data_IF_015252937350
#
_entry.id   IF_015252937350
#
_cell.length_a   1.000
_cell.length_b   1.000
_cell.length_c   1.000
_cell.angle_alpha   90.00
_cell.angle_beta   90.00
_cell.angle_gamma   90.00
#
_symmetry.space_group_name_H-M   'P 1'
#
loop_
_entity.id
_entity.type
_entity.pdbx_description
1 polymer ?
#
# COMPACT_ATOMS: atom_id res chain seq x y z
N UNK A 1 15.31 -11.94 -6.26
CA UNK A 1 13.46 -10.98 -5.91
C UNK A 1 13.53 -11.81 -3.80
N UNK A 2 13.89 -10.84 -3.12
CA UNK A 2 13.67 -10.97 -2.28
C UNK A 2 12.32 -11.27 -1.59
N UNK A 3 11.76 -12.28 -1.50
CA UNK A 3 10.56 -12.57 -0.98
C UNK A 3 10.05 -12.89 0.21
N UNK A 4 10.93 -11.31 0.66
CA UNK A 4 10.46 -11.43 2.30
C UNK A 4 9.23 -10.44 2.14
N UNK A 5 8.61 -10.02 1.65
CA UNK A 5 7.68 -9.37 1.61
C UNK A 5 6.12 -10.05 1.06
N UNK A 6 6.60 -11.24 0.42
CA UNK A 6 5.26 -11.74 -0.33
C UNK A 6 4.56 -13.10 0.77
N UNK A 7 3.63 -12.27 0.88
CA UNK A 7 2.67 -13.03 1.57
C UNK A 7 1.78 -14.11 1.02
N UNK A 8 1.97 -15.09 1.07
CA UNK A 8 0.46 -16.50 0.40
C UNK A 8 -0.60 -16.76 0.86
N UNK A 9 -1.41 -16.03 0.58
CA UNK A 9 -2.43 -16.45 1.39
C UNK A 9 -3.27 -17.81 1.03
N UNK A 10 -3.50 -18.37 -0.33
CA UNK A 10 -4.01 -19.97 -0.61
C UNK A 10 -2.65 -20.42 -1.52
N UNK A 11 -2.79 -22.06 -1.25
CA UNK A 11 -2.27 -22.84 -1.92
C UNK A 11 -2.97 -23.01 -3.75
N UNK A 12 -2.47 -23.75 -4.54
CA UNK A 12 -3.48 -24.15 -5.85
C UNK A 12 -4.95 -24.58 -6.13
N UNK A 13 -5.71 -23.69 -6.68
CA UNK A 13 -7.16 -24.14 -6.83
C UNK A 13 -7.62 -24.39 -8.10
N UNK A 14 -8.86 -24.37 -8.62
CA UNK A 14 -9.65 -23.98 -10.32
C UNK A 14 -10.93 -23.73 -9.75
N UNK A 15 -10.65 -22.47 -11.08
CA UNK A 15 -12.17 -22.09 -10.98
C UNK A 15 -12.63 -21.92 -12.22
N UNK A 16 -13.83 -22.10 -12.83
CA UNK A 16 -14.69 -21.27 -13.79
C UNK A 16 -14.92 -20.17 -14.20
N UNK A 17 -14.01 -19.69 -15.85
CA UNK A 17 -14.56 -18.90 -15.98
C UNK A 17 -16.29 -18.35 -16.89
N UNK A 18 -16.54 -17.15 -16.90
CA UNK A 18 -18.10 -17.36 -17.38
C UNK A 18 -18.31 -18.39 -18.78
N UNK A 19 -17.19 -17.94 -19.92
CA UNK A 19 -17.37 -18.90 -20.71
C UNK A 19 -16.98 -20.30 -20.10
N UNK A 20 -17.03 -20.55 -19.08
CA UNK A 20 -16.70 -22.16 -19.02
C UNK A 20 -15.52 -23.15 -19.27
N UNK A 21 -13.83 -22.05 -18.80
CA UNK A 21 -13.27 -22.82 -19.35
C UNK A 21 -13.14 -22.61 -17.68
N UNK A 22 -12.04 -23.71 -17.21
CA UNK A 22 -11.41 -23.67 -16.38
C UNK A 22 -10.13 -23.44 -16.31
N UNK A 23 -9.73 -22.68 -15.00
CA UNK A 23 -8.82 -21.62 -14.65
C UNK A 23 -7.80 -22.39 -13.71
N UNK A 24 -6.73 -22.73 -13.56
CA UNK A 24 -5.96 -23.24 -12.85
C UNK A 24 -5.09 -21.87 -12.07
N UNK A 25 -5.13 -21.90 -10.81
CA UNK A 25 -4.59 -21.27 -9.87
C UNK A 25 -3.84 -21.63 -9.26
N UNK A 26 -2.26 -20.81 -9.38
CA UNK A 26 -1.43 -21.57 -8.39
C UNK A 26 -1.10 -20.68 -7.42
N UNK A 27 -2.09 -19.37 -6.94
CA UNK A 27 -1.83 -18.90 -5.16
C UNK A 27 -2.75 -17.73 -5.47
N UNK A 28 -2.82 -17.05 -4.32
CA UNK A 28 -3.29 -15.89 -3.55
C UNK A 28 -2.49 -15.69 -3.36
N UNK A 29 -2.20 -14.45 -3.54
CA UNK A 29 -0.87 -13.04 -2.77
C UNK A 29 -1.29 -12.49 -2.32
N UNK A 30 -0.64 -11.47 -1.16
CA UNK A 30 -0.52 -10.39 -1.57
C UNK A 30 0.62 -9.71 -0.78
N UNK A 31 1.28 -8.75 -0.90
CA UNK A 31 2.49 -8.09 -0.38
C UNK A 31 2.50 -7.09 0.72
N UNK A 32 3.66 -7.30 1.37
CA UNK A 32 4.02 -6.30 2.75
C UNK A 32 4.06 -5.13 2.35
N UNK A 33 3.42 -4.62 1.32
CA UNK A 33 4.09 -3.46 1.00
C UNK A 33 3.07 -2.15 1.40
N UNK A 34 3.17 -1.91 2.69
CA UNK A 34 2.89 -0.48 2.40
C UNK A 34 1.41 0.40 2.64
N UNK A 35 1.29 1.60 2.73
CA UNK A 35 0.62 2.31 3.57
C UNK A 35 -1.11 2.22 2.98
N UNK A 36 -2.18 1.86 3.25
CA UNK A 36 -3.58 2.31 2.76
C UNK A 36 -4.06 0.73 1.57
N UNK A 37 -4.39 0.78 0.77
CA UNK A 37 -5.58 -0.31 0.33
C UNK A 37 -4.35 -1.93 -0.27
N UNK A 38 -5.03 -2.57 -0.10
CA UNK A 38 -4.51 -3.83 -0.34
C UNK A 38 -4.79 -4.20 -1.76
N UNK A 39 -3.36 -4.79 -2.48
CA UNK A 39 -3.99 -5.01 -3.79
C UNK A 39 -3.68 -6.96 -3.67
N UNK A 40 -4.90 -7.43 -4.04
CA UNK A 40 -4.31 -9.14 -3.67
C UNK A 40 -4.49 -9.88 -5.59
N UNK A 41 -3.27 -10.48 -5.70
CA UNK A 41 -2.66 -10.93 -6.75
C UNK A 41 -3.23 -12.30 -7.05
N UNK A 42 -4.00 -12.63 -7.79
CA UNK A 42 -4.42 -14.01 -8.41
C UNK A 42 -3.57 -14.81 -9.35
N UNK A 43 -2.84 -16.08 -9.30
CA UNK A 43 -1.64 -15.72 -9.85
C UNK A 43 -2.17 -17.52 -10.76
N UNK A 44 -2.31 -17.23 -12.14
CA UNK A 44 -2.54 -18.55 -13.16
C UNK A 44 -1.72 -19.32 -13.47
N UNK A 45 -1.95 -20.46 -13.45
CA UNK A 45 -0.69 -21.38 -14.13
C UNK A 45 -0.93 -21.52 -15.51
N UNK A 46 -0.93 -20.55 -16.11
CA UNK A 46 -1.49 -20.78 -17.61
C UNK A 46 -1.53 -19.44 -17.85
N UNK A 47 -0.81 -18.59 -19.02
CA UNK A 47 -0.90 -16.94 -19.20
C UNK A 47 -2.28 -16.68 -19.98
N UNK A 48 -3.27 -15.98 -19.71
CA UNK A 48 -4.41 -15.18 -19.51
C UNK A 48 -4.48 -14.08 -20.91
N UNK A 49 -2.88 -13.57 -21.54
CA UNK A 49 -2.66 -12.78 -22.49
C UNK A 49 -3.75 -12.71 -23.13
N UNK A 50 -4.53 -11.20 -22.83
CA UNK A 50 -5.50 -10.57 -23.57
C UNK A 50 -7.25 -10.67 -23.25
N UNK A 51 -6.89 -11.48 -22.02
CA UNK A 51 -8.32 -12.20 -21.09
C UNK A 51 -8.49 -11.29 -19.81
N UNK A 52 -9.39 -10.22 -20.12
CA UNK A 52 -9.64 -9.61 -19.10
C UNK A 52 -10.69 -10.63 -17.76
N UNK A 53 -9.64 -11.01 -17.52
CA UNK A 53 -10.41 -12.18 -16.34
C UNK A 53 -10.71 -11.54 -15.06
N UNK A 54 -10.09 -10.45 -14.58
CA UNK A 54 -10.73 -9.57 -13.34
C UNK A 54 -11.94 -8.97 -13.67
N UNK A 55 -12.44 -8.95 -14.77
CA UNK A 55 -13.68 -8.71 -15.20
C UNK A 55 -14.99 -10.10 -14.85
N UNK A 56 -14.89 -10.86 -14.63
CA UNK A 56 -15.30 -11.91 -14.52
C UNK A 56 -15.63 -12.09 -13.41
N UNK A 57 -16.87 -11.78 -13.35
CA UNK A 57 -17.16 -11.75 -11.39
C UNK A 57 -17.61 -12.97 -11.67
N UNK A 58 -18.11 -14.49 -12.12
CA UNK A 58 -18.22 -15.57 -11.39
C UNK A 58 -16.85 -16.13 -11.78
N UNK A 59 -15.45 -15.87 -12.19
CA UNK A 59 -14.36 -16.31 -11.60
C UNK A 59 -13.73 -15.54 -10.41
N UNK A 60 -14.14 -14.20 -10.37
CA UNK A 60 -13.74 -13.30 -8.88
C UNK A 60 -14.55 -13.52 -7.68
N UNK A 61 -15.88 -14.00 -8.03
CA UNK A 61 -16.59 -14.79 -7.19
C UNK A 61 -16.26 -16.26 -6.79
N UNK A 62 -15.59 -16.68 -7.35
CA UNK A 62 -15.11 -18.20 -6.75
C UNK A 62 -13.88 -17.78 -5.97
N UNK A 63 -12.27 -17.00 -6.45
CA UNK A 63 -11.23 -16.44 -5.85
C UNK A 63 -12.06 -16.14 -4.47
N UNK A 64 -13.31 -15.31 -4.15
CA UNK A 64 -13.43 -14.68 -3.25
C UNK A 64 -14.40 -15.72 -2.09
N UNK A 65 -14.68 -17.00 -2.81
CA UNK A 65 -15.19 -17.93 -1.91
C UNK A 65 -14.06 -19.01 -1.88
N UNK A 66 -13.01 -18.84 -2.26
CA UNK A 66 -11.55 -19.85 -1.61
C UNK A 66 -10.98 -18.64 -0.48
N UNK A 67 -10.84 -17.01 -0.50
CA UNK A 67 -10.70 -16.28 0.91
C UNK A 67 -11.50 -16.51 1.99
N UNK A 68 -12.77 -16.89 1.81
CA UNK A 68 -14.13 -17.10 2.85
C UNK A 68 -13.46 -17.96 3.37
N UNK A 69 -13.11 -19.38 2.82
CA UNK A 69 -13.14 -20.61 3.25
C UNK A 69 -11.50 -20.33 4.20
N UNK A 70 -10.94 -19.36 3.65
CA UNK A 70 -9.54 -19.25 4.47
C UNK A 70 -9.35 -18.27 5.75
N UNK A 71 -10.59 -18.09 5.70
CA UNK A 71 -11.14 -17.08 7.46
C UNK A 71 -11.49 -15.71 6.43
N UNK A 72 -11.24 -14.86 5.42
CA UNK A 72 -12.18 -13.99 4.81
C UNK A 72 -13.42 -13.58 5.37
N UNK A 73 -13.41 -12.56 6.04
CA UNK A 73 -15.47 -12.02 6.36
C UNK A 73 -15.43 -10.63 6.09
N UNK A 74 -15.65 -10.69 5.03
CA UNK A 74 -16.13 -8.97 4.51
C UNK A 74 -17.12 -8.54 3.00
N UNK A 75 -16.80 -7.67 2.46
CA UNK A 75 -17.73 -7.61 1.08
C UNK A 75 -16.68 -7.83 0.17
N UNK A 76 -16.89 -8.16 -1.11
CA UNK A 76 -16.56 -8.29 -2.41
C UNK A 76 -15.34 -7.60 -2.73
N UNK A 77 -14.39 -8.09 -3.52
CA UNK A 77 -13.74 -6.96 -3.77
C UNK A 77 -13.83 -6.17 -5.05
N UNK A 78 -13.35 -5.12 -5.79
CA UNK A 78 -13.28 -4.05 -6.66
C UNK A 78 -12.13 -4.75 -7.57
N UNK A 79 -12.17 -3.57 -8.75
CA UNK A 79 -11.38 -4.18 -10.12
C UNK A 79 -9.99 -3.66 -9.39
N UNK A 80 -8.53 -3.93 -9.44
CA UNK A 80 -7.50 -3.62 -9.14
C UNK A 80 -7.03 -2.83 -10.43
N UNK A 81 -5.73 -1.79 -10.37
CA UNK A 81 -5.49 -1.54 -11.20
C UNK A 81 -5.22 -2.13 -12.60
N UNK A 82 -5.36 -1.65 -13.53
CA UNK A 82 -4.95 -1.71 -14.76
C UNK A 82 -3.50 -1.99 -15.37
N UNK A 83 -2.66 -1.13 -14.75
CA UNK A 83 -1.45 -1.01 -14.55
C UNK A 83 -0.58 -2.49 -14.14
N UNK A 84 -1.72 -2.72 -13.23
CA UNK A 84 -0.75 -3.77 -12.50
C UNK A 84 -1.28 -5.29 -13.39
N UNK A 85 -2.16 -5.42 -13.57
CA UNK A 85 -2.74 -6.71 -14.79
C UNK A 85 -1.22 -7.44 -15.24
N UNK A 86 -1.42 -8.70 -15.31
CA UNK A 86 -0.21 -9.23 -16.33
C UNK A 86 -0.91 -10.46 -16.92
N UNK A 87 -0.15 -11.29 -18.11
CA UNK A 87 -0.25 -12.45 -18.53
C UNK A 87 -0.69 -13.98 -17.65
N UNK A 88 -0.29 -13.25 -16.46
CA UNK A 88 -0.02 -14.60 -15.33
C UNK A 88 -1.05 -14.26 -14.28
N UNK A 89 -1.04 -13.45 -13.89
CA UNK A 89 -1.94 -13.10 -13.16
C UNK A 89 -2.80 -11.90 -13.06
N UNK A 90 -4.15 -11.30 -12.17
CA UNK A 90 -4.94 -10.33 -12.26
C UNK A 90 -4.84 -10.08 -10.99
N UNK A 91 -5.10 -8.73 -10.50
CA UNK A 91 -5.01 -8.06 -9.50
C UNK A 91 -6.10 -7.00 -8.64
N UNK A 92 -6.93 -7.48 -7.90
CA UNK A 92 -8.16 -7.34 -7.61
C UNK A 92 -7.89 -6.03 -5.94
N UNK A 93 -8.70 -5.11 -6.54
CA UNK A 93 -8.88 -4.46 -4.91
C UNK A 93 -9.39 -4.53 -3.72
N UNK A 94 -8.66 -4.95 -2.87
CA UNK A 94 -9.77 -5.67 -1.55
C UNK A 94 -10.29 -4.76 -0.65
N UNK A 95 -11.20 -4.15 -0.19
CA UNK A 95 -11.80 -3.40 0.86
C UNK A 95 -11.69 -3.37 1.86
N UNK A 96 -11.16 -2.13 3.26
CA UNK A 96 -10.60 -1.94 3.86
C UNK A 96 -10.80 -2.78 5.22
N UNK A 97 -12.06 -3.70 4.95
CA UNK A 97 -12.08 -4.21 6.08
C UNK A 97 -11.56 -6.19 6.26
N UNK A 98 -10.82 -6.47 4.94
CA UNK A 98 -9.53 -7.13 4.24
C UNK A 98 -8.47 -7.07 5.14
N UNK A 99 -8.11 -5.73 5.56
CA UNK A 99 -6.95 -5.68 6.59
C UNK A 99 -6.92 -6.75 7.83
N UNK A 100 -8.00 -6.63 8.40
CA UNK A 100 -7.88 -7.59 9.64
C UNK A 100 -7.67 -8.94 8.95
N UNK A 101 -8.39 -9.37 7.81
CA UNK A 101 -7.51 -10.87 7.49
C UNK A 101 -6.39 -10.95 6.90
N UNK A 102 -5.65 -9.91 6.73
CA UNK A 102 -4.74 -9.82 5.74
C UNK A 102 -3.50 -9.92 7.07
N UNK A 103 -3.92 -8.73 8.04
CA UNK A 103 -3.49 -8.72 9.34
C UNK A 103 -2.98 -10.29 10.17
N UNK A 104 -3.82 -11.46 9.80
CA UNK A 104 -4.08 -12.50 10.35
C UNK A 104 -3.17 -13.34 9.75
N UNK A 105 -2.94 -13.20 8.30
CA UNK A 105 -2.13 -14.17 7.86
C UNK A 105 -0.25 -13.06 7.94
N UNK A 106 0.12 -12.10 8.69
CA UNK A 106 1.09 -11.64 8.58
C UNK A 106 1.48 -9.94 7.90
N UNK A 107 0.18 -9.97 7.36
CA UNK A 107 0.29 -8.29 6.72
C UNK A 107 0.73 -7.55 8.03
N UNK A 108 1.65 -6.43 7.76
CA UNK A 108 1.41 -5.24 8.81
C UNK A 108 1.22 -3.86 7.97
N UNK A 109 0.36 -2.88 8.84
CA UNK A 109 -0.15 -1.68 8.33
C UNK A 109 1.10 -0.89 8.57
N UNK A 110 2.34 -0.78 7.67
CA UNK A 110 3.48 0.26 7.93
C UNK A 110 2.66 2.08 8.20
N UNK A 111 1.16 2.12 7.46
CA UNK A 111 0.45 3.65 8.10
C UNK A 111 0.78 3.76 9.75
N UNK A 112 0.40 2.94 10.30
CA UNK A 112 0.72 2.86 11.55
C UNK A 112 1.77 3.42 12.65
N UNK A 113 2.84 3.00 12.06
CA UNK A 113 4.18 2.84 12.47
C UNK A 113 4.48 4.47 12.50
N UNK A 114 4.16 4.97 11.58
CA UNK A 114 4.56 6.74 11.46
C UNK A 114 3.54 7.62 12.00
N UNK A 115 2.27 7.07 12.72
CA UNK A 115 1.51 8.05 12.83
C UNK A 115 1.67 8.81 14.69
N UNK A 116 2.88 7.67 15.12
CA UNK A 116 3.04 7.61 16.49
C UNK A 116 4.42 9.04 16.49
N UNK A 117 4.87 8.70 16.05
CA UNK A 117 6.18 9.65 16.29
C UNK A 117 6.25 11.20 16.01
N UNK A 118 5.23 11.47 15.77
CA UNK A 118 5.45 13.25 15.50
C UNK A 118 4.72 13.88 16.29
N UNK A 119 4.39 13.11 17.53
CA UNK A 119 3.46 14.20 18.66
C UNK A 119 4.18 14.15 20.12
N UNK A 120 5.49 13.55 20.16
CA UNK A 120 6.12 13.73 21.58
C UNK A 120 7.03 14.59 21.75
N UNK A 121 7.92 15.66 20.55
CA UNK A 121 8.76 16.26 20.65
C UNK A 121 8.34 18.10 20.90
N UNK A 122 6.94 18.02 21.07
CA UNK A 122 6.60 19.62 21.73
C UNK A 122 5.79 19.57 22.76
N UNK A 123 6.34 19.42 23.96
CA UNK A 123 5.16 20.05 24.88
C UNK A 123 6.66 20.71 25.93
N UNK A 124 6.74 22.28 25.79
CA UNK A 124 6.72 22.43 27.40
C UNK A 124 7.27 22.70 27.94
N UNK A 125 8.66 23.49 28.11
CA UNK A 125 8.93 23.67 29.23
C UNK A 125 9.14 25.44 29.15
N UNK A 126 7.46 25.93 29.89
CA UNK A 126 7.37 27.14 30.20
C UNK A 126 7.64 27.55 31.56
N UNK A 127 8.80 28.47 31.92
CA UNK A 127 9.33 29.28 33.20
C UNK A 127 9.18 30.68 32.66
N UNK A 128 8.74 31.73 32.66
CA UNK A 128 8.60 33.21 32.81
C UNK A 128 9.92 33.37 34.07
N UNK A 129 10.80 34.12 33.67
CA UNK A 129 11.48 34.86 33.86
C UNK A 129 11.78 36.24 33.44
N UNK A 130 11.65 37.43 34.17
CA UNK A 130 11.87 38.45 33.93
C UNK A 130 13.31 39.02 34.55
N UNK A 131 14.43 39.22 33.78
CA UNK A 131 15.52 40.67 33.80
C UNK A 131 16.31 40.90 32.60
N UNK A 132 16.40 42.09 33.06
CA UNK A 132 17.08 43.05 31.53
C UNK A 132 18.23 42.47 31.45
N UNK A 133 18.78 42.63 29.91
CA UNK A 133 20.30 42.11 29.68
C UNK A 133 20.35 42.40 27.59
N UNK A 134 20.98 43.15 27.37
CA UNK A 134 21.41 43.95 26.54
C UNK A 134 22.48 42.89 25.51
N UNK A 135 22.19 42.85 24.10
CA UNK A 135 23.18 42.39 23.16
C UNK A 135 23.01 41.43 22.21
N UNK A 136 22.75 41.31 20.95
CA UNK A 136 23.65 41.18 19.75
C UNK A 136 23.95 40.10 19.33
N UNK A 137 23.28 39.30 18.44
CA UNK A 137 23.58 38.75 17.20
C UNK A 137 22.31 38.31 15.94
N UNK A 138 22.46 39.64 14.96
CA UNK A 138 21.89 39.04 13.62
C UNK A 138 22.42 40.13 12.59
N UNK A 139 23.35 40.16 12.04
CA UNK A 139 23.91 40.96 10.67
C UNK A 139 24.16 40.25 9.73
N UNK A 140 24.92 38.89 9.81
CA UNK A 140 26.16 38.14 8.68
C UNK A 140 25.02 37.82 7.70
N UNK A 141 23.55 37.86 7.81
CA UNK A 141 22.53 36.86 6.82
C UNK A 141 21.94 37.81 5.87
N UNK A 142 21.84 39.03 6.35
CA UNK A 142 21.84 40.13 5.59
C UNK A 142 22.47 40.78 4.06
N UNK A 143 24.07 40.80 4.79
CA UNK A 143 24.84 41.31 3.54
C UNK A 143 25.09 40.32 2.70
N UNK A 144 25.13 39.13 2.80
CA UNK A 144 25.21 38.00 2.04
C UNK A 144 23.92 37.98 1.12
N UNK A 145 22.53 37.90 0.94
CA UNK A 145 22.08 38.44 0.48
C UNK A 145 21.82 39.58 -0.78
N UNK A 146 22.37 40.79 -0.14
CA UNK A 146 22.98 42.21 -0.69
C UNK A 146 23.98 41.90 -2.12
N UNK A 147 25.23 41.33 -1.40
CA UNK A 147 26.35 40.87 -2.39
C UNK A 147 25.97 39.83 -3.72
N UNK A 148 24.75 39.12 -3.41
CA UNK A 148 24.63 38.23 -4.48
C UNK A 148 23.72 38.85 -5.74
N UNK A 149 22.47 39.67 -5.31
CA UNK A 149 21.95 40.22 -6.36
C UNK A 149 22.44 41.33 -6.93
N UNK A 150 23.78 42.09 -6.69
CA UNK A 150 24.67 42.82 -7.28
C UNK A 150 25.54 42.29 -8.73
N UNK A 151 25.48 40.78 -8.67
CA UNK A 151 26.50 40.08 -9.24
C UNK A 151 25.40 39.52 -10.27
N UNK A 152 24.13 39.78 -10.75
CA UNK A 152 23.16 39.47 -11.35
C UNK A 152 22.97 40.71 -12.62
N UNK A 153 23.15 41.71 -12.10
CA UNK A 153 22.95 42.91 -12.79
C UNK A 153 23.81 44.00 -13.45
N UNK A 154 24.46 42.95 -14.45
CA UNK A 154 25.46 43.07 -15.50
C UNK A 154 25.30 42.90 -17.37
#
# INVERSE_FOLDING_TARGET
MNNETDIQLSGPFTVTDTAGQTRKIQAIRIFDEGYGIIDVYVDFASSITGERLYKDTVLVRQVLARLRLLGYVGPDFGHGDLGLQDDKLIVLEAPEEFNTFAASKGWKNLAEEFSDEDSSEFSENHEADFSAGNSQTDSASKIQLDALMRKFKA
#
